data_IF_475331562057
#
_entry.id   IF_475331562057
#
_cell.length_a   1.000
_cell.length_b   1.000
_cell.length_c   1.000
_cell.angle_alpha   90.00
_cell.angle_beta   90.00
_cell.angle_gamma   90.00
#
_symmetry.space_group_name_H-M   'P 1'
#
loop_
_entity.id
_entity.type
_entity.pdbx_description
1 polymer ?
#
# COMPACT_ATOMS: atom_id res chain seq x y z
N UNK A 1 32.77 37.13 -15.67
CA UNK A 1 31.58 37.15 -14.46
C UNK A 1 30.43 36.89 -15.83
N UNK A 2 30.70 36.44 -17.07
CA UNK A 2 30.08 36.26 -18.00
C UNK A 2 29.64 34.65 -18.30
N UNK A 3 30.59 33.97 -17.90
CA UNK A 3 30.78 32.42 -18.07
C UNK A 3 30.19 32.06 -17.09
N UNK A 4 30.12 32.27 -15.96
CA UNK A 4 29.49 32.08 -14.91
C UNK A 4 27.87 31.74 -14.89
N UNK A 5 27.49 33.29 -14.79
CA UNK A 5 26.29 33.63 -15.49
C UNK A 5 25.48 32.66 -16.19
N UNK A 6 26.27 32.93 -17.72
CA UNK A 6 26.14 31.89 -18.49
C UNK A 6 25.19 30.33 -18.37
N UNK A 7 25.94 29.95 -17.31
CA UNK A 7 26.17 28.75 -16.73
C UNK A 7 24.97 28.32 -16.03
N UNK A 8 24.58 29.30 -15.43
CA UNK A 8 23.44 29.62 -13.97
C UNK A 8 22.06 29.77 -14.99
N UNK A 9 21.97 30.32 -16.14
CA UNK A 9 20.62 30.65 -17.01
C UNK A 9 20.59 29.08 -17.78
N UNK A 10 21.51 28.51 -18.53
CA UNK A 10 21.34 27.21 -18.82
C UNK A 10 20.83 26.30 -17.80
N UNK A 11 21.51 26.12 -16.63
CA UNK A 11 21.15 25.52 -15.43
C UNK A 11 19.10 25.96 -15.47
N UNK A 12 18.96 27.08 -15.04
CA UNK A 12 17.26 26.73 -14.75
C UNK A 12 16.63 26.47 -15.94
N UNK A 13 17.14 26.89 -17.15
CA UNK A 13 16.37 26.69 -18.28
C UNK A 13 16.20 25.03 -18.60
N UNK A 14 17.42 24.34 -18.35
CA UNK A 14 17.33 22.81 -18.07
C UNK A 14 16.15 22.69 -17.39
N UNK A 15 15.97 22.81 -15.75
CA UNK A 15 15.20 22.75 -15.25
C UNK A 15 13.16 22.70 -15.74
N UNK A 16 13.07 24.09 -16.18
CA UNK A 16 12.13 24.16 -16.94
C UNK A 16 11.62 23.10 -18.26
N UNK A 17 12.80 22.27 -19.23
CA UNK A 17 12.69 22.07 -19.89
C UNK A 17 12.23 20.85 -19.29
N UNK A 18 12.56 20.37 -18.21
CA UNK A 18 12.87 18.52 -17.61
C UNK A 18 11.34 19.01 -16.78
N UNK A 19 10.56 19.49 -16.27
CA UNK A 19 9.42 20.07 -15.85
C UNK A 19 8.31 19.85 -16.99
N UNK A 20 8.52 20.45 -17.91
CA UNK A 20 7.59 19.95 -18.70
C UNK A 20 7.56 19.08 -19.59
N UNK A 21 8.71 17.90 -19.72
CA UNK A 21 8.57 17.15 -20.42
C UNK A 21 7.73 16.15 -19.14
N UNK A 22 8.40 16.50 -18.10
CA UNK A 22 7.25 15.23 -17.00
C UNK A 22 5.88 15.72 -16.53
N UNK A 23 5.43 17.09 -17.07
CA UNK A 23 4.40 16.98 -17.57
C UNK A 23 3.28 16.46 -18.77
N UNK A 24 4.26 17.15 -19.34
CA UNK A 24 3.04 15.86 -20.66
C UNK A 24 3.31 14.34 -20.43
N UNK A 25 4.05 14.28 -19.75
CA UNK A 25 4.02 12.44 -19.77
C UNK A 25 3.04 12.05 -18.80
N UNK A 26 3.19 13.05 -17.73
CA UNK A 26 1.60 12.91 -16.52
C UNK A 26 0.20 13.34 -17.55
N UNK A 27 0.24 13.69 -18.31
CA UNK A 27 -1.07 14.24 -19.50
C UNK A 27 -0.96 13.58 -19.91
N UNK A 28 -0.23 12.40 -20.90
CA UNK A 28 -0.39 11.02 -21.78
C UNK A 28 -0.95 10.03 -20.76
N UNK A 29 -0.49 9.64 -19.51
CA UNK A 29 -0.46 9.01 -18.68
C UNK A 29 -2.22 9.08 -18.31
N UNK A 30 -2.47 10.13 -17.72
CA UNK A 30 -3.92 10.24 -17.40
C UNK A 30 -4.66 10.16 -18.77
N UNK A 31 -4.73 10.44 -19.36
CA UNK A 31 -5.96 9.82 -20.29
C UNK A 31 -6.41 8.83 -20.70
N UNK A 32 -4.56 7.40 -20.65
CA UNK A 32 -4.77 6.27 -20.79
C UNK A 32 -5.46 5.83 -19.70
N UNK A 33 -4.96 6.12 -18.51
CA UNK A 33 -5.92 5.77 -17.18
C UNK A 33 -7.35 6.21 -16.94
N UNK A 34 -7.62 7.39 -17.73
CA UNK A 34 -9.41 7.59 -17.47
C UNK A 34 -10.20 6.77 -18.34
N UNK A 35 -9.33 6.24 -20.04
CA UNK A 35 -10.17 5.18 -20.37
C UNK A 35 -10.49 3.92 -19.81
N UNK A 36 -9.45 3.49 -19.02
CA UNK A 36 -9.76 1.84 -18.20
C UNK A 36 -10.69 2.00 -17.77
N UNK A 37 -11.30 3.09 -16.97
CA UNK A 37 -12.65 3.02 -15.82
C UNK A 37 -13.78 3.69 -16.36
N UNK A 38 -13.75 3.61 -17.55
CA UNK A 38 -15.61 3.75 -18.36
C UNK A 38 -16.19 2.44 -18.84
N UNK A 39 -15.05 1.61 -19.01
CA UNK A 39 -16.05 0.47 -19.78
C UNK A 39 -15.66 -0.87 -18.92
N UNK A 40 -15.51 -0.86 -17.22
CA UNK A 40 -15.39 -1.72 -16.45
C UNK A 40 -16.99 -1.66 -15.61
N UNK A 41 -17.86 -0.65 -15.51
CA UNK A 41 -17.91 -0.49 -14.46
C UNK A 41 -19.50 -0.99 -14.09
N UNK A 42 -20.06 -1.13 -16.29
CA UNK A 42 -21.30 -1.51 -16.08
C UNK A 42 -21.67 -3.44 -16.16
N UNK A 43 -20.74 -3.86 -16.34
CA UNK A 43 -20.56 -5.31 -16.11
C UNK A 43 -19.97 -6.13 -15.24
N UNK A 44 -19.02 -4.73 -14.16
CA UNK A 44 -18.69 -5.52 -12.84
C UNK A 44 -20.41 -5.18 -11.75
N UNK A 45 -21.35 -4.49 -11.85
CA UNK A 45 -22.10 -4.57 -11.00
C UNK A 45 -22.98 -5.73 -11.19
N UNK A 46 -23.20 -6.56 -11.97
CA UNK A 46 -23.99 -7.39 -12.13
C UNK A 46 -23.06 -8.79 -11.18
N UNK A 47 -22.20 -8.64 -12.06
CA UNK A 47 -21.09 -9.97 -11.52
C UNK A 47 -21.18 -10.04 -10.04
N UNK A 48 -20.93 -8.65 -9.46
CA UNK A 48 -20.32 -8.32 -7.97
C UNK A 48 -21.73 -8.87 -6.99
N UNK A 49 -22.92 -9.13 -7.20
CA UNK A 49 -24.15 -9.29 -6.77
C UNK A 49 -24.51 -10.48 -6.54
N UNK A 50 -23.92 -11.44 -7.65
CA UNK A 50 -24.04 -13.02 -7.37
C UNK A 50 -22.80 -13.54 -6.90
N UNK A 51 -21.37 -13.11 -6.35
CA UNK A 51 -20.70 -13.37 -6.02
C UNK A 51 -20.83 -12.79 -4.65
N UNK A 52 -21.24 -12.00 -3.80
CA UNK A 52 -21.31 -11.69 -2.78
C UNK A 52 -21.94 -12.43 -1.77
N UNK A 53 -22.28 -13.47 -2.08
CA UNK A 53 -23.07 -14.44 -1.12
C UNK A 53 -22.14 -15.46 -0.87
N UNK A 54 -20.82 -15.74 -1.69
CA UNK A 54 -19.92 -17.07 -1.34
C UNK A 54 -18.50 -16.61 -1.39
N UNK A 55 -18.11 -15.39 -1.45
CA UNK A 55 -16.45 -15.36 -0.97
C UNK A 55 -16.27 -14.66 0.90
N UNK A 56 -16.31 -15.40 1.28
CA UNK A 56 -15.74 -15.10 2.50
C UNK A 56 -14.42 -14.33 2.16
N UNK A 57 -14.16 -13.14 3.39
CA UNK A 57 -12.74 -12.25 2.54
C UNK A 57 -11.94 -13.17 3.25
N UNK A 58 -11.19 -13.93 2.16
CA UNK A 58 -9.86 -14.26 2.30
C UNK A 58 -8.73 -14.01 1.43
N UNK A 59 -8.68 -12.85 2.93
CA UNK A 59 -7.30 -11.85 2.65
C UNK A 59 -6.01 -12.51 2.90
N UNK A 60 -5.03 -12.43 1.94
CA UNK A 60 -3.98 -13.63 1.42
C UNK A 60 -2.97 -13.42 2.75
N UNK A 61 -3.45 -13.38 3.66
CA UNK A 61 -2.44 -13.32 5.15
C UNK A 61 -1.48 -14.66 4.91
N UNK A 62 -0.98 -15.28 3.70
CA UNK A 62 0.11 -16.16 3.62
C UNK A 62 1.75 -15.65 4.07
N UNK A 63 1.46 -14.12 2.78
CA UNK A 63 2.63 -13.57 3.59
C UNK A 63 2.85 -12.92 5.05
N UNK A 64 2.16 -12.09 6.13
CA UNK A 64 1.84 -12.12 7.14
C UNK A 64 2.12 -13.55 8.29
N UNK A 65 1.70 -14.72 8.18
CA UNK A 65 2.07 -15.56 8.55
C UNK A 65 3.40 -16.35 8.53
N UNK A 66 3.90 -16.44 7.14
CA UNK A 66 5.15 -16.53 6.92
C UNK A 66 6.47 -15.27 7.50
N UNK A 67 6.08 -14.10 7.33
CA UNK A 67 6.76 -13.40 8.59
C UNK A 67 6.90 -13.94 10.10
N UNK A 68 5.57 -13.97 10.50
CA UNK A 68 5.48 -14.38 11.35
C UNK A 68 6.22 -15.29 12.28
N UNK A 69 6.13 -16.43 11.77
CA UNK A 69 6.55 -17.69 11.67
C UNK A 69 8.13 -17.67 12.03
N UNK A 70 8.64 -16.98 10.76
CA UNK A 70 10.22 -16.88 10.58
C UNK A 70 10.73 -15.83 12.05
N UNK A 71 9.95 -15.04 12.24
CA UNK A 71 10.36 -14.13 13.66
C UNK A 71 10.21 -14.89 15.10
N UNK A 72 9.22 -15.58 14.87
CA UNK A 72 8.92 -16.18 16.54
C UNK A 72 10.39 -17.44 16.07
N UNK A 73 10.12 -18.17 15.15
CA UNK A 73 10.99 -19.33 14.95
C UNK A 73 12.83 -18.74 14.99
N UNK A 74 12.62 -17.42 14.74
CA UNK A 74 14.43 -16.73 15.04
C UNK A 74 14.62 -16.81 16.48
N UNK A 75 13.39 -15.87 17.15
CA UNK A 75 13.33 -15.84 18.12
C UNK A 75 13.27 -16.68 19.49
N UNK A 76 12.75 -17.60 19.18
CA UNK A 76 13.00 -18.79 20.41
C UNK A 76 13.87 -19.99 19.87
N UNK A 77 14.78 -19.70 18.87
CA UNK A 77 15.49 -20.94 18.31
C UNK A 77 14.46 -22.18 18.04
N UNK A 78 13.79 -22.31 18.12
CA UNK A 78 12.53 -23.50 18.06
C UNK A 78 12.50 -23.00 16.40
N UNK A 79 12.23 -25.06 15.75
CA UNK A 79 11.45 -25.02 14.57
C UNK A 79 10.52 -24.79 13.89
N UNK A 80 9.66 -24.42 13.33
CA UNK A 80 8.75 -23.82 12.39
C UNK A 80 7.27 -24.63 12.86
N UNK A 81 7.82 -25.79 13.04
CA UNK A 81 6.23 -27.29 13.56
C UNK A 81 6.24 -27.09 14.62
N UNK A 82 6.66 -25.84 15.75
CA UNK A 82 6.68 -26.38 17.05
C UNK A 82 5.57 -25.40 17.81
N UNK A 83 5.05 -24.31 16.69
CA UNK A 83 3.52 -23.70 16.86
C UNK A 83 2.83 -23.36 15.70
N UNK A 84 1.81 -23.06 15.79
CA UNK A 84 0.66 -22.48 14.97
C UNK A 84 -0.07 -21.65 15.20
N UNK A 85 -0.12 -20.53 13.95
CA UNK A 85 -0.87 -19.28 13.61
C UNK A 85 -2.38 -20.08 13.97
N UNK A 86 -3.72 -20.10 14.60
CA UNK A 86 -4.82 -20.51 14.22
C UNK A 86 -5.75 -18.73 14.14
N UNK A 87 -5.17 -17.55 14.02
CA UNK A 87 -6.25 -16.63 13.59
C UNK A 87 -5.32 -15.63 13.51
N UNK A 88 -5.37 -14.81 12.47
CA UNK A 88 -4.92 -12.82 13.05
C UNK A 88 -5.96 -12.36 12.59
N UNK A 89 -6.29 -11.74 13.68
CA UNK A 89 -7.46 -10.53 13.98
C UNK A 89 -7.23 -8.88 14.25
N UNK A 90 -7.50 -8.27 13.64
CA UNK A 90 -7.47 -6.71 13.93
C UNK A 90 -8.13 -6.74 14.62
N UNK A 91 -7.59 -5.76 15.88
CA UNK A 91 -8.75 -4.93 16.99
C UNK A 91 -9.08 -3.85 16.95
N UNK A 92 -9.89 -3.38 17.30
CA UNK A 92 -10.41 -2.03 17.53
C UNK A 92 -10.24 -1.13 18.60
N UNK A 93 -10.01 -2.20 19.61
CA UNK A 93 -9.65 -1.65 20.61
C UNK A 93 -8.57 -2.60 21.40
N UNK A 94 -7.21 -2.53 21.24
CA UNK A 94 -6.19 -3.26 21.31
C UNK A 94 -5.89 -3.01 23.02
N UNK A 95 -5.72 -4.48 23.45
CA UNK A 95 -5.17 -4.60 24.74
C UNK A 95 -4.40 -3.52 25.59
N UNK A 96 -3.38 -3.14 25.02
CA UNK A 96 -2.87 -2.29 25.56
C UNK A 96 -3.46 -0.24 25.78
N UNK A 97 -4.50 -0.84 24.85
CA UNK A 97 -4.83 0.69 24.59
C UNK A 97 -6.01 0.41 25.70
N UNK A 98 -6.73 -0.31 26.13
CA UNK A 98 -7.43 -0.77 27.42
C UNK A 98 -7.07 -0.56 28.85
N UNK A 99 -5.64 -1.18 28.84
CA UNK A 99 -4.64 -1.08 29.87
C UNK A 99 -4.25 0.35 30.50
N UNK A 100 -4.08 1.17 29.54
CA UNK A 100 -3.82 2.62 29.88
C UNK A 100 -4.76 3.33 30.25
N UNK A 101 -5.85 3.19 29.60
CA UNK A 101 -7.02 3.59 29.96
C UNK A 101 -7.47 3.58 31.35
N UNK A 102 -7.57 1.88 32.29
CA UNK A 102 -7.30 1.74 33.80
C UNK A 102 -6.46 2.30 34.35
N UNK A 103 -5.00 2.05 33.85
CA UNK A 103 -4.01 2.82 34.70
C UNK A 103 -4.18 4.26 34.96
N UNK A 104 -4.81 5.30 33.55
CA UNK A 104 -4.89 6.61 33.98
C UNK A 104 -6.14 6.54 35.29
N UNK A 105 -7.26 5.66 35.44
CA UNK A 105 -8.38 6.15 35.85
C UNK A 105 -7.73 5.71 37.47
N UNK A 106 -6.90 5.13 38.00
CA UNK A 106 -6.25 5.09 39.53
C UNK A 106 -5.29 5.81 39.66
#
# INVERSE_FOLDING_TARGET
>A
MEHNAAITIFGIMSVFIVALVFYILSLVLGMIFKTRNIKKEEEIIKVVEESKSKEEDLIDDTELVAVLTASISAYTGMSNNKFIITSIKESKTPIWGMVDRVNKLK
#
